data_IF_404418593550
#
_entry.id   IF_404418593550
#
_cell.length_a   1.000
_cell.length_b   1.000
_cell.length_c   1.000
_cell.angle_alpha   90.00
_cell.angle_beta   90.00
_cell.angle_gamma   90.00
#
_symmetry.space_group_name_H-M   'P 1'
#
loop_
_entity.id
_entity.type
_entity.pdbx_description
1 polymer ?
#
# COMPACT_ATOMS: atom_id res chain seq x y z
N UNK A 1 13.72 -2.35 16.46
CA UNK A 1 12.75 -3.24 16.35
C UNK A 1 12.23 -1.93 14.78
N UNK A 2 11.65 -3.04 13.94
CA UNK A 2 11.14 -1.92 12.69
C UNK A 2 9.60 -2.45 13.07
N UNK A 3 8.68 -0.81 13.43
CA UNK A 3 7.23 -1.19 13.73
C UNK A 3 6.59 -1.81 12.09
N UNK A 4 5.81 -2.60 11.82
CA UNK A 4 5.06 -2.52 10.87
C UNK A 4 3.52 -2.30 10.89
N UNK A 5 3.19 -1.73 10.09
CA UNK A 5 1.31 -1.56 9.66
C UNK A 5 0.74 -1.91 8.81
N UNK A 6 -0.07 -2.93 9.37
CA UNK A 6 -0.94 -3.78 8.20
C UNK A 6 -2.07 -3.02 7.63
N UNK A 7 -1.93 -2.43 6.91
CA UNK A 7 -3.09 -1.70 5.59
C UNK A 7 -3.95 -2.51 5.11
N UNK A 8 -5.02 -2.89 5.32
CA UNK A 8 -6.45 -3.24 3.74
C UNK A 8 -6.80 -2.04 3.30
N UNK A 9 -6.37 -2.25 1.90
CA UNK A 9 -6.32 -1.93 0.57
C UNK A 9 -7.78 -2.73 -0.17
N UNK A 10 -8.66 -1.80 -0.30
CA UNK A 10 -9.98 -1.85 -1.14
C UNK A 10 -10.49 -1.29 -2.05
N UNK A 11 -10.14 -1.25 -3.10
CA UNK A 11 -10.45 -1.16 -4.50
C UNK A 11 -12.09 -0.81 -4.85
N UNK A 12 -12.73 0.13 -5.29
CA UNK A 12 -13.82 0.33 -5.93
C UNK A 12 -14.53 -0.20 -6.20
N UNK A 13 -14.49 -1.88 -7.02
CA UNK A 13 -14.59 -2.70 -7.15
C UNK A 13 -15.48 -3.76 -5.87
N UNK A 14 -14.66 -3.29 -5.11
CA UNK A 14 -15.14 -4.11 -3.35
C UNK A 14 -13.52 -5.53 -3.42
N UNK A 15 -13.00 -5.66 -4.32
CA UNK A 15 -11.47 -6.32 -4.29
C UNK A 15 -10.63 -5.79 -3.42
N UNK A 16 -10.05 -6.84 -2.01
CA UNK A 16 -9.14 -6.12 -0.98
C UNK A 16 -8.02 -7.25 -0.91
N UNK A 17 -6.99 -6.44 -0.52
CA UNK A 17 -6.01 -7.31 -0.34
C UNK A 17 -5.06 -6.66 0.96
N UNK A 18 -4.40 -7.20 1.73
CA UNK A 18 -3.43 -6.24 2.79
C UNK A 18 -2.01 -6.19 2.40
N UNK A 19 -1.47 -4.95 2.46
CA UNK A 19 -0.12 -4.96 2.94
C UNK A 19 0.37 -4.36 3.86
N UNK A 20 1.53 -4.88 3.75
CA UNK A 20 2.11 -4.77 5.28
C UNK A 20 3.87 -3.25 5.24
N UNK A 21 3.18 -2.03 5.81
CA UNK A 21 4.15 -1.11 5.32
C UNK A 21 5.34 -1.06 6.47
N UNK A 22 6.43 -1.16 6.28
CA UNK A 22 7.35 -1.25 7.30
C UNK A 22 7.93 0.36 7.64
N UNK A 23 8.64 0.48 8.54
CA UNK A 23 8.74 1.56 9.27
C UNK A 23 10.48 1.94 8.94
N UNK A 24 11.04 0.95 7.93
CA UNK A 24 12.29 1.06 7.41
C UNK A 24 12.41 1.42 5.70
N UNK A 25 11.12 2.01 5.53
CA UNK A 25 10.67 2.43 3.94
C UNK A 25 10.34 1.10 3.06
N UNK A 26 10.30 -0.22 3.78
CA UNK A 26 10.17 -0.96 2.90
C UNK A 26 8.84 -1.27 3.19
N UNK A 27 7.89 -2.38 1.86
CA UNK A 27 6.81 -2.97 2.04
C UNK A 27 6.69 -4.63 1.53
N UNK A 28 5.43 -4.86 2.17
CA UNK A 28 5.32 -6.42 1.40
C UNK A 28 3.91 -6.86 1.44
N UNK A 29 3.57 -7.75 0.86
CA UNK A 29 2.64 -8.42 0.87
C UNK A 29 2.08 -9.77 0.78
N UNK A 30 0.85 -10.42 1.33
CA UNK A 30 0.91 -11.43 1.36
C UNK A 30 0.28 -12.20 0.52
N UNK A 31 -0.31 -11.30 -0.68
CA UNK A 31 -1.29 -11.72 -2.18
C UNK A 31 -0.25 -11.35 -3.48
N UNK A 32 1.31 -12.22 -3.51
CA UNK A 32 2.07 -11.48 -4.48
C UNK A 32 1.02 -11.13 -5.79
N UNK A 33 0.05 -12.33 -6.52
CA UNK A 33 -0.63 -12.02 -7.71
C UNK A 33 -1.28 -10.82 -7.98
N UNK A 34 -1.35 -10.71 -6.74
CA UNK A 34 -2.23 -9.25 -6.71
C UNK A 34 -1.70 -7.71 -7.19
N UNK A 35 0.17 -8.15 -7.50
CA UNK A 35 1.32 -7.18 -7.78
C UNK A 35 2.05 -7.92 -8.95
N UNK A 36 0.93 -8.61 -9.30
CA UNK A 36 1.84 -9.33 -10.90
C UNK A 36 3.32 -9.90 -10.26
N UNK A 37 3.10 -10.78 -9.34
CA UNK A 37 4.42 -11.42 -9.09
C UNK A 37 5.41 -10.67 -7.83
N UNK A 38 4.75 -9.48 -7.08
CA UNK A 38 5.88 -8.42 -6.69
C UNK A 38 5.55 -8.78 -5.16
N UNK A 39 6.00 -9.45 -3.91
CA UNK A 39 5.83 -9.76 -2.96
C UNK A 39 6.14 -8.25 -1.73
N UNK A 40 7.77 -7.60 -2.08
CA UNK A 40 8.16 -6.39 -1.60
C UNK A 40 8.35 -5.51 -2.10
N UNK A 41 9.13 -3.91 -1.98
CA UNK A 41 9.59 -3.00 -2.44
C UNK A 41 9.51 -2.06 -1.44
N UNK A 42 9.91 -0.71 -2.35
CA UNK A 42 10.16 0.41 -1.43
C UNK A 42 9.36 1.34 -1.10
N UNK A 43 9.36 1.91 0.06
CA UNK A 43 8.75 3.41 -0.44
C UNK A 43 9.28 4.40 -0.19
N UNK A 44 8.80 5.81 -1.34
CA UNK A 44 9.70 6.74 -1.78
C UNK A 44 8.66 8.13 -0.41
N UNK A 45 8.04 7.97 -0.68
CA UNK A 45 6.94 9.06 0.40
C UNK A 45 7.05 8.39 2.15
N UNK A 46 7.98 8.29 2.43
CA UNK A 46 7.68 8.10 3.96
C UNK A 46 7.67 9.37 4.97
N UNK A 47 6.56 10.03 5.49
CA UNK A 47 6.44 11.44 6.40
C UNK A 47 5.89 12.41 5.55
N UNK A 48 6.13 12.23 4.61
CA UNK A 48 5.36 13.48 3.61
C UNK A 48 3.45 14.00 3.71
N UNK A 49 3.19 12.95 3.84
CA UNK A 49 1.63 12.91 3.75
C UNK A 49 1.28 11.94 2.92
N UNK A 50 1.90 11.23 1.96
CA UNK A 50 1.18 10.28 1.07
C UNK A 50 2.31 8.83 1.23
N UNK A 51 2.01 7.67 1.24
CA UNK A 51 3.05 6.39 1.23
C UNK A 51 2.87 5.96 -0.14
N UNK A 52 3.86 6.44 -0.71
CA UNK A 52 4.17 5.77 -2.28
C UNK A 52 4.48 4.50 -2.44
N UNK A 53 4.02 3.03 -2.51
CA UNK A 53 4.87 1.93 -2.55
C UNK A 53 5.02 1.48 -4.14
N UNK A 54 6.54 1.49 -4.05
CA UNK A 54 6.84 1.30 -5.48
C UNK A 54 7.03 0.11 -5.95
N UNK A 55 6.29 -0.66 -6.89
CA UNK A 55 5.97 -1.77 -7.36
C UNK A 55 7.19 -2.36 -8.79
N UNK A 56 7.19 -2.04 -9.35
CA UNK A 56 8.17 -2.36 -10.72
C UNK A 56 8.47 -0.87 -11.12
N UNK A 57 9.59 -0.65 -10.60
CA UNK A 57 9.81 0.87 -11.35
C UNK A 57 9.21 1.93 -10.92
N UNK A 58 9.51 3.56 -11.60
CA UNK A 58 9.22 4.68 -10.66
C UNK A 58 7.55 5.01 -11.31
N UNK A 59 6.80 4.41 -12.31
CA UNK A 59 5.56 4.67 -12.80
C UNK A 59 4.77 3.41 -12.64
N UNK A 60 5.10 2.34 -11.62
CA UNK A 60 3.81 1.33 -11.04
C UNK A 60 4.40 1.81 -9.44
N UNK A 61 2.84 2.43 -9.21
CA UNK A 61 3.32 2.41 -7.81
C UNK A 61 1.36 2.21 -7.21
N UNK A 62 1.57 2.55 -5.73
CA UNK A 62 0.13 2.65 -5.11
C UNK A 62 0.79 3.86 -4.03
N UNK A 63 -0.40 4.67 -4.08
CA UNK A 63 -0.39 5.68 -3.51
C UNK A 63 -1.09 5.90 -2.47
N UNK A 64 -0.86 6.06 -0.81
CA UNK A 64 -1.69 5.54 0.03
C UNK A 64 -1.90 6.94 0.81
N UNK A 65 -2.95 7.84 0.22
CA UNK A 65 -2.92 9.46 0.93
C UNK A 65 -3.41 9.40 2.32
N UNK A 66 -2.49 10.59 3.49
CA UNK A 66 -2.01 10.87 4.52
C UNK A 66 -1.90 9.47 5.21
N UNK A 67 -1.33 8.32 4.54
CA UNK A 67 -0.53 7.01 5.74
C UNK A 67 0.94 7.62 5.94
N UNK A 68 1.42 7.32 6.87
CA UNK A 68 2.71 7.45 7.30
C UNK A 68 3.11 6.89 8.74
N UNK A 69 4.17 7.41 9.00
CA UNK A 69 4.46 7.11 10.91
C UNK A 69 3.65 7.36 11.84
N UNK A 70 2.84 8.60 11.81
CA UNK A 70 1.99 9.09 12.45
C UNK A 70 0.55 8.34 12.72
N UNK A 71 0.21 7.40 11.44
CA UNK A 71 -0.92 6.26 11.28
C UNK A 71 -1.01 5.63 12.38
N UNK A 72 -2.29 5.56 13.06
CA UNK A 72 -2.64 4.53 13.91
C UNK A 72 -4.19 3.68 14.04
N UNK A 73 -4.38 2.80 14.49
CA UNK A 73 -4.79 1.86 13.89
C UNK A 73 -6.67 2.01 14.07
N UNK A 74 -7.31 1.61 12.63
CA UNK A 74 -8.66 2.38 12.29
C UNK A 74 -8.37 3.84 11.66
N UNK A 75 -7.09 4.26 11.62
CA UNK A 75 -7.24 5.31 10.66
C UNK A 75 -7.41 4.89 9.11
N UNK A 76 -8.07 5.57 8.50
CA UNK A 76 -8.56 4.96 7.00
C UNK A 76 -8.52 6.24 6.27
N UNK A 77 -8.32 5.94 4.80
CA UNK A 77 -8.41 7.24 4.04
C UNK A 77 -8.00 6.72 2.60
N UNK A 78 -8.23 7.35 1.47
CA UNK A 78 -7.80 7.12 0.16
C UNK A 78 -6.76 7.04 -0.06
N UNK A 79 -6.60 6.59 -1.94
CA UNK A 79 -5.10 5.79 -2.22
C UNK A 79 -5.60 5.99 -3.96
N UNK A 80 -4.55 5.70 -4.71
CA UNK A 80 -4.51 5.48 -6.21
C UNK A 80 -2.97 4.21 -6.52
N UNK A 81 -3.95 3.06 -7.10
CA UNK A 81 -3.35 2.39 -8.06
C UNK A 81 -2.68 2.89 -9.53
N UNK A 82 -1.69 3.08 -9.73
CA UNK A 82 -1.22 3.56 -11.18
C UNK A 82 -1.67 2.84 -12.21
N UNK A 83 -2.15 2.76 -13.16
CA UNK A 83 -2.63 2.28 -14.28
C UNK A 83 -1.78 1.41 -14.85
N UNK A 84 -1.38 0.51 -14.42
CA UNK A 84 0.11 -0.39 -15.31
C UNK A 84 -0.71 -2.07 -15.79
N UNK A 85 -1.96 -2.23 -15.83
CA UNK A 85 -2.97 -3.74 -16.08
C UNK A 85 -1.59 -5.31 -15.73
N UNK A 86 -1.31 -4.71 -14.29
CA UNK A 86 -0.47 -6.02 -13.75
C UNK A 86 -0.97 -6.00 -12.49
N UNK A 87 -1.33 -7.54 -12.24
CA UNK A 87 -1.55 -8.19 -11.03
C UNK A 87 -3.49 -7.89 -11.01
N UNK A 88 -3.48 -9.07 -9.77
CA UNK A 88 -5.09 -8.75 -10.19
C UNK A 88 -5.95 -8.15 -9.27
N UNK A 89 -5.04 -6.72 -8.26
CA UNK A 89 -5.55 -5.77 -7.56
C UNK A 89 -5.78 -4.94 -9.18
N UNK A 90 -7.42 -4.17 -8.94
CA UNK A 90 -7.81 -3.44 -9.73
C UNK A 90 -6.93 -1.95 -10.00
N UNK A 91 -6.57 -1.56 -10.82
CA UNK A 91 -6.33 0.13 -11.19
C UNK A 91 -7.24 1.17 -10.90
N UNK A 92 -6.61 2.16 -10.87
CA UNK A 92 -7.47 3.46 -10.05
C UNK A 92 -7.39 3.48 -8.96
N UNK A 93 -8.45 4.47 -8.51
CA UNK A 93 -9.12 4.75 -6.86
C UNK A 93 -9.34 3.67 -6.09
N UNK A 94 -8.92 3.46 -4.73
CA UNK A 94 -8.66 2.41 -3.51
C UNK A 94 -8.99 3.36 -2.48
N UNK A 95 -9.28 2.78 -0.96
CA UNK A 95 -8.83 3.26 -0.31
C UNK A 95 -8.54 2.16 0.46
N UNK A 96 -8.08 2.44 1.74
CA UNK A 96 -6.65 1.93 2.74
C UNK A 96 -7.49 2.45 4.47
N UNK A 97 -7.55 0.87 5.02
CA UNK A 97 -7.81 0.59 6.51
C UNK A 97 -6.51 0.19 7.10
N UNK A 98 -5.66 1.17 8.53
CA UNK A 98 -4.44 0.49 9.20
C UNK A 98 -5.41 -0.54 10.43
N UNK A 99 -5.27 -1.60 10.07
CA UNK A 99 -5.97 -2.08 10.94
C UNK A 99 -5.19 -3.16 12.13
N UNK A 100 -3.70 -2.85 11.98
CA UNK A 100 -3.06 -3.97 13.05
C UNK A 100 -1.65 -2.97 13.02
N UNK A 101 -1.18 -3.07 13.65
CA UNK A 101 0.66 -2.38 13.98
C UNK A 101 0.77 -3.29 15.07
N UNK A 102 2.47 -3.71 14.15
CA UNK A 102 3.72 -5.15 15.63
C UNK A 102 4.55 -3.63 15.13
#
# INVERSE_FOLDING_TARGET
>A
MTTKYYAELKAKSGAKITVILNSDSTWNCDSPAAFGGISTGHISSWGTGNAILQLDGPYFNITLNNFGLHTAINDHGEGTKTTNNRGKFPDGELYWTCIYIE
#
